data_IF_488875857282
#
_entry.id   IF_488875857282
#
_cell.length_a   1.000
_cell.length_b   1.000
_cell.length_c   1.000
_cell.angle_alpha   90.00
_cell.angle_beta   90.00
_cell.angle_gamma   90.00
#
_symmetry.space_group_name_H-M   'P 1'
#
loop_
_entity.id
_entity.type
_entity.pdbx_description
1 polymer ?
#
# COMPACT_ATOMS: atom_id res chain seq x y z
N UNK A 1 -15.11 14.73 -1.74
CA UNK A 1 -15.48 14.16 -0.29
C UNK A 1 -13.95 13.68 0.65
N UNK A 2 -13.98 13.65 2.25
CA UNK A 2 -13.06 12.83 2.65
C UNK A 2 -12.64 12.08 2.11
N UNK A 3 -13.12 11.13 2.37
CA UNK A 3 -12.24 9.48 1.83
C UNK A 3 -11.86 9.79 0.28
N UNK A 4 -11.77 10.61 -0.56
CA UNK A 4 -11.26 11.01 -1.80
C UNK A 4 -9.61 11.10 -1.42
N UNK A 5 -9.22 11.41 -0.87
CA UNK A 5 -7.95 11.36 0.05
C UNK A 5 -7.14 10.76 0.51
N UNK A 6 -7.57 9.21 0.19
CA UNK A 6 -7.35 8.28 0.59
C UNK A 6 -7.61 7.28 -0.78
N UNK A 7 -5.84 6.41 -0.64
CA UNK A 7 -5.77 5.45 -2.13
C UNK A 7 -5.46 4.53 -1.59
N UNK A 8 -5.63 3.34 -1.98
CA UNK A 8 -4.91 1.83 -1.95
C UNK A 8 -4.08 1.29 -3.25
N UNK A 9 -2.94 0.73 -2.31
CA UNK A 9 -1.97 0.06 -3.15
C UNK A 9 -1.70 -0.81 -2.44
N UNK A 10 -1.26 -2.46 -3.68
CA UNK A 10 -0.82 -4.10 -3.27
C UNK A 10 1.07 -3.74 -3.09
N UNK A 11 1.36 -4.33 -2.35
CA UNK A 11 2.90 -4.20 -2.06
C UNK A 11 3.50 -4.75 -2.76
N UNK A 12 4.20 -3.94 -3.95
CA UNK A 12 5.16 -4.40 -4.99
C UNK A 12 6.16 -5.03 -4.60
N UNK A 13 6.94 -5.67 -3.20
CA UNK A 13 7.77 -6.47 -2.70
C UNK A 13 6.97 -7.89 -2.54
N UNK A 14 5.59 -7.45 -1.95
CA UNK A 14 4.90 -8.94 -1.37
C UNK A 14 3.87 -8.74 -2.33
N UNK A 15 3.86 -9.21 -3.84
CA UNK A 15 2.70 -9.39 -4.55
C UNK A 15 1.98 -10.93 -4.25
N UNK A 16 0.32 -10.27 -4.22
CA UNK A 16 -0.41 -11.43 -3.96
C UNK A 16 -0.06 -12.85 -4.63
N UNK A 17 -0.08 -13.76 -3.31
CA UNK A 17 -0.15 -15.52 -3.08
C UNK A 17 -1.33 -16.21 -3.02
N UNK A 18 -1.46 -16.96 -4.24
CA UNK A 18 -2.72 -18.12 -3.71
C UNK A 18 -1.98 -19.05 -2.70
N UNK A 19 -2.67 -19.35 -1.64
CA UNK A 19 -2.55 -20.40 -0.61
C UNK A 19 -4.13 -20.76 -0.17
N UNK A 20 -4.13 -22.01 0.76
CA UNK A 20 -5.22 -22.85 0.51
C UNK A 20 -6.18 -22.65 -0.53
N UNK A 21 -6.41 -22.08 -1.53
CA UNK A 21 -7.59 -21.20 -2.47
C UNK A 21 -7.72 -19.73 -2.44
N UNK A 22 -7.12 -19.00 -1.15
CA UNK A 22 -7.30 -17.83 -1.36
C UNK A 22 -5.76 -16.72 -1.65
N UNK A 23 -6.12 -15.22 -2.34
CA UNK A 23 -5.50 -14.85 -2.39
C UNK A 23 -5.41 -14.05 -1.17
N UNK A 24 -3.96 -14.21 -0.30
CA UNK A 24 -3.36 -13.79 0.68
C UNK A 24 -2.68 -12.13 -0.30
N UNK A 25 -2.95 -11.45 0.29
CA UNK A 25 -2.55 -10.10 -0.03
C UNK A 25 -2.15 -8.73 1.07
N UNK A 26 -0.82 -8.40 0.63
CA UNK A 26 -0.57 -7.06 1.29
C UNK A 26 -0.52 -5.62 0.45
N UNK A 27 -1.18 -4.93 1.00
CA UNK A 27 -1.24 -3.23 0.39
C UNK A 27 -1.28 -2.02 1.67
N UNK A 28 -1.33 -0.89 1.23
CA UNK A 28 -1.46 -0.05 2.27
C UNK A 28 -1.86 1.11 1.45
N UNK A 29 -2.79 1.53 2.47
CA UNK A 29 -3.69 2.71 2.13
C UNK A 29 -2.74 4.18 2.60
N UNK A 30 -2.54 4.72 1.61
CA UNK A 30 -2.09 6.48 1.75
C UNK A 30 -2.95 7.43 1.55
N UNK A 31 -2.63 8.94 2.61
CA UNK A 31 -2.88 9.81 2.25
C UNK A 31 -2.55 10.62 0.98
N UNK A 32 -3.21 11.56 0.04
CA UNK A 32 -2.76 12.20 -0.48
C UNK A 32 -2.63 13.79 -0.41
N UNK A 33 -2.59 14.19 0.96
CA UNK A 33 -1.74 15.26 1.77
C UNK A 33 -0.50 14.40 2.12
N UNK A 34 0.38 15.42 2.18
CA UNK A 34 1.78 15.12 2.62
C UNK A 34 1.99 15.26 3.84
N UNK A 35 2.58 14.36 4.85
CA UNK A 35 2.52 14.01 6.01
C UNK A 35 3.76 15.62 6.65
N UNK A 36 3.40 15.91 8.13
CA UNK A 36 3.75 17.22 8.65
C UNK A 36 3.54 18.70 7.75
N UNK A 37 2.59 18.64 6.92
CA UNK A 37 2.18 19.88 6.38
C UNK A 37 0.65 20.24 7.59
N UNK A 38 0.19 21.59 7.56
CA UNK A 38 -0.92 22.08 8.49
C UNK A 38 -2.44 21.37 8.05
N UNK A 39 -2.51 21.00 6.28
CA UNK A 39 -3.37 20.52 5.46
C UNK A 39 -3.68 19.36 6.35
N UNK A 40 -2.07 18.48 6.26
CA UNK A 40 -2.66 16.95 7.39
C UNK A 40 -2.81 16.79 8.28
N UNK A 41 -1.68 17.87 9.20
CA UNK A 41 -2.13 17.86 10.23
C UNK A 41 -3.48 17.85 11.42
N UNK A 42 -4.52 18.85 10.58
CA UNK A 42 -6.03 19.19 10.58
C UNK A 42 -6.44 18.21 10.47
N UNK A 43 -6.28 17.43 8.85
CA UNK A 43 -6.96 16.37 8.57
C UNK A 43 -7.22 15.54 9.08
N UNK A 44 -5.91 14.99 9.91
CA UNK A 44 -6.03 13.88 10.83
C UNK A 44 -6.49 13.78 11.86
N UNK A 45 -6.03 15.43 12.83
CA UNK A 45 -7.12 15.52 13.69
C UNK A 45 -8.63 15.48 13.68
N UNK A 46 -9.05 15.94 13.07
CA UNK A 46 -10.44 15.64 12.59
C UNK A 46 -10.92 14.32 12.50
N UNK A 47 -10.27 13.62 11.96
CA UNK A 47 -10.62 12.00 11.62
C UNK A 47 -10.53 11.70 13.41
N UNK A 48 -9.06 11.99 13.94
CA UNK A 48 -9.18 11.31 15.23
C UNK A 48 -10.04 11.69 16.84
N UNK A 49 -11.03 13.30 16.27
CA UNK A 49 -11.78 13.91 16.90
C UNK A 49 -13.56 13.17 17.27
N UNK A 50 -13.54 12.39 15.90
CA UNK A 50 -14.34 11.80 14.97
C UNK A 50 -14.44 10.23 14.93
N UNK A 51 -13.15 9.31 15.87
CA UNK A 51 -12.91 8.12 16.36
C UNK A 51 -12.95 7.66 14.66
N UNK A 52 -12.83 8.10 13.82
CA UNK A 52 -12.84 7.52 12.21
C UNK A 52 -12.14 6.15 12.13
N UNK A 53 -12.24 5.48 11.03
CA UNK A 53 -11.82 4.32 10.59
C UNK A 53 -11.51 3.82 9.07
N UNK A 54 -10.81 3.11 8.85
CA UNK A 54 -11.10 2.75 7.43
C UNK A 54 -11.48 1.14 7.35
N UNK A 55 -12.45 0.76 6.37
CA UNK A 55 -12.96 -0.41 6.71
C UNK A 55 -12.34 -1.70 5.11
N UNK A 56 -11.90 -2.39 5.73
CA UNK A 56 -12.07 -3.60 4.12
C UNK A 56 -12.32 -4.97 4.57
N UNK A 57 -13.22 -4.96 4.03
CA UNK A 57 -13.96 -6.19 4.41
C UNK A 57 -14.41 -6.28 5.93
N UNK A 58 -14.06 -7.47 6.66
CA UNK A 58 -14.73 -7.46 7.92
C UNK A 58 -13.28 -6.80 8.81
N UNK A 59 -12.52 -6.12 8.20
CA UNK A 59 -11.34 -5.75 8.86
C UNK A 59 -11.25 -4.14 9.04
N UNK A 60 -11.29 -3.53 10.19
CA UNK A 60 -11.49 -1.97 10.45
C UNK A 60 -10.14 -1.88 11.06
N UNK A 61 -9.19 -0.65 10.56
CA UNK A 61 -8.15 -0.09 10.52
C UNK A 61 -8.56 1.21 11.09
N UNK A 62 -8.33 1.53 12.88
CA UNK A 62 -8.56 3.17 13.51
C UNK A 62 -7.20 4.06 13.09
N UNK A 63 -8.06 5.04 12.72
CA UNK A 63 -6.88 6.18 12.34
C UNK A 63 -6.29 7.10 13.60
N UNK A 64 -6.92 6.59 14.63
CA UNK A 64 -6.34 7.18 16.29
C UNK A 64 -4.93 6.70 16.47
N UNK A 65 -4.19 5.81 15.77
CA UNK A 65 -2.84 4.97 15.84
C UNK A 65 -1.78 6.62 15.98
N UNK A 66 -0.84 6.26 16.82
CA UNK A 66 0.32 7.46 17.07
C UNK A 66 0.80 7.56 15.15
N UNK A 67 0.35 8.92 15.40
CA UNK A 67 0.51 9.20 13.76
C UNK A 67 1.73 9.14 13.20
N UNK A 68 2.96 9.26 14.03
CA UNK A 68 4.59 8.99 14.08
C UNK A 68 4.45 7.42 13.61
N UNK A 69 3.79 6.60 13.46
CA UNK A 69 4.03 4.98 13.49
C UNK A 69 3.11 4.81 12.10
N UNK A 70 2.38 5.77 11.86
CA UNK A 70 1.83 5.50 9.97
C UNK A 70 2.23 6.39 9.22
N UNK A 71 3.60 7.46 9.70
CA UNK A 71 4.19 8.42 8.78
C UNK A 71 5.61 7.08 8.52
N UNK A 72 5.97 6.46 6.48
CA UNK A 72 6.44 6.24 5.99
C UNK A 72 7.84 7.04 5.89
N UNK A 73 9.21 6.28 5.89
CA UNK A 73 10.50 7.40 6.13
C UNK A 73 10.72 8.56 4.87
N UNK A 74 9.87 8.44 4.17
CA UNK A 74 9.77 9.33 2.81
C UNK A 74 8.80 9.94 3.25
N UNK A 75 7.97 10.76 4.76
CA UNK A 75 7.21 11.62 4.78
C UNK A 75 5.49 11.32 4.20
N UNK A 76 5.18 10.22 3.77
CA UNK A 76 3.93 10.02 3.86
C UNK A 76 3.19 9.25 4.68
N UNK A 77 1.81 9.52 4.56
CA UNK A 77 1.11 8.37 5.67
C UNK A 77 0.95 7.28 4.60
N UNK A 78 1.09 5.91 5.35
CA UNK A 78 1.30 4.66 4.76
C UNK A 78 0.46 3.50 5.82
N UNK A 79 -0.95 3.54 5.85
CA UNK A 79 -1.47 2.33 6.71
C UNK A 79 -1.15 1.24 6.05
N UNK A 80 -0.91 0.07 6.51
CA UNK A 80 -0.31 -1.33 6.31
C UNK A 80 -2.17 -1.97 6.28
N UNK A 81 -2.24 -2.64 5.38
CA UNK A 81 -3.59 -3.30 5.02
C UNK A 81 -2.80 -4.68 4.41
N UNK A 82 -3.78 -5.99 5.23
CA UNK A 82 -3.12 -7.26 5.19
C UNK A 82 -4.87 -7.80 4.56
N UNK A 83 -5.03 -8.53 3.82
CA UNK A 83 -6.59 -9.21 3.53
C UNK A 83 -6.46 -10.38 2.55
N UNK A 84 -7.24 -10.70 2.19
CA UNK A 84 -7.72 -12.19 1.62
C UNK A 84 -8.81 -12.05 0.17
N UNK A 85 -8.78 -12.30 -0.68
CA UNK A 85 -9.71 -12.30 -2.01
C UNK A 85 -10.15 -13.29 -2.43
N UNK A 86 -10.99 -14.43 -2.33
CA UNK A 86 -11.42 -15.99 -2.83
C UNK A 86 -10.57 -15.66 -4.48
N UNK A 87 -10.79 -14.83 -5.17
CA UNK A 87 -10.41 -14.95 -6.38
C UNK A 87 -10.01 -13.13 -6.99
N UNK A 88 -9.42 -13.38 -8.01
CA UNK A 88 -8.39 -12.10 -8.76
C UNK A 88 -9.93 -11.10 -9.03
N UNK A 89 -11.09 -11.48 -9.94
CA UNK A 89 -12.15 -10.60 -10.43
C UNK A 89 -12.80 -10.43 -9.51
N UNK A 90 -13.04 -10.60 -7.97
CA UNK A 90 -13.84 -10.79 -7.07
C UNK A 90 -13.88 -8.79 -6.63
N UNK A 91 -14.80 -8.04 -6.77
CA UNK A 91 -14.31 -6.73 -5.92
C UNK A 91 -14.72 -6.78 -4.48
N UNK A 92 -13.64 -5.92 -4.14
CA UNK A 92 -14.11 -5.66 -2.45
C UNK A 92 -13.50 -3.87 -2.34
N UNK A 93 -14.21 -3.67 -1.25
CA UNK A 93 -14.06 -2.07 -0.89
C UNK A 93 -13.14 -1.68 -0.23
N UNK A 94 -12.98 -0.55 -0.02
CA UNK A 94 -12.08 0.09 1.26
C UNK A 94 -12.48 1.30 0.98
N UNK A 95 -13.51 1.64 2.63
CA UNK A 95 -14.31 2.48 2.93
C UNK A 95 -14.15 3.47 4.00
N UNK A 96 -14.14 4.66 4.27
CA UNK A 96 -13.73 5.24 5.04
C UNK A 96 -15.25 6.03 6.15
N UNK A 97 -15.19 5.19 7.72
CA UNK A 97 -16.17 5.60 8.29
C UNK A 97 -15.61 6.70 9.19
N UNK A 98 -16.42 8.00 9.42
CA UNK A 98 -16.53 8.79 9.95
C UNK A 98 -17.53 8.75 11.57
N UNK A 99 -18.12 7.40 10.92
CA UNK A 99 -19.42 7.66 11.93
C UNK A 99 -19.60 6.19 12.02
N UNK A 100 -20.46 5.46 13.23
CA UNK A 100 -20.75 4.26 12.94
C UNK A 100 -21.60 3.38 11.82
N UNK A 101 -22.80 3.94 11.15
CA UNK A 101 -23.11 4.39 10.14
C UNK A 101 -23.48 4.20 9.06
N UNK A 102 -22.53 5.19 8.63
CA UNK A 102 -22.58 5.01 6.77
C UNK A 102 -20.75 5.63 6.82
N UNK A 103 -20.30 4.44 5.93
CA UNK A 103 -18.59 4.56 5.21
C UNK A 103 -18.83 5.15 3.85
N UNK A 104 -18.16 6.25 3.67
CA UNK A 104 -17.78 6.32 2.11
C UNK A 104 -16.48 6.16 1.34
N UNK A 105 -16.55 5.08 0.29
CA UNK A 105 -15.20 4.50 -0.75
C UNK A 105 -14.35 5.18 -0.93
N UNK A 106 -13.23 4.71 -0.79
CA UNK A 106 -12.08 5.71 -1.24
C UNK A 106 -11.59 6.13 -2.51
N UNK A 107 -10.60 6.66 -2.96
CA UNK A 107 -10.44 6.84 -4.35
C UNK A 107 -10.10 5.57 -4.70
N UNK A 108 -10.82 5.11 -6.14
CA UNK A 108 -10.42 3.84 -6.73
C UNK A 108 -11.46 2.45 -6.32
N UNK A 109 -12.16 2.76 -4.95
CA UNK A 109 -13.38 1.76 -4.68
C UNK A 109 -14.34 1.67 -5.43
N UNK A 110 -14.89 0.26 -6.17
CA UNK A 110 -14.21 -0.92 -5.80
C UNK A 110 -13.08 -1.59 -6.18
N UNK A 111 -12.27 -2.02 -6.13
CA UNK A 111 -11.21 -2.84 -6.23
C UNK A 111 -11.47 -4.06 -6.72
N UNK A 112 -10.06 -4.43 -8.07
CA UNK A 112 -10.42 -5.72 -8.19
C UNK A 112 -8.86 -6.48 -7.67
N UNK A 113 -8.64 -7.31 -7.27
CA UNK A 113 -6.78 -8.04 -7.28
C UNK A 113 -6.14 -7.00 -8.86
N UNK A 114 -7.13 -7.76 -10.03
CA UNK A 114 -6.27 -8.09 -11.52
C UNK A 114 -6.52 -6.67 -11.92
N UNK A 115 -7.09 -5.52 -11.71
CA UNK A 115 -7.39 -4.04 -12.02
C UNK A 115 -5.72 -3.85 -11.09
N UNK A 116 -5.47 -3.57 -9.68
CA UNK A 116 -4.77 -3.38 -9.28
C UNK A 116 -3.42 -3.68 -9.36
N UNK A 117 -3.32 -5.05 -10.08
CA UNK A 117 -2.03 -5.93 -10.37
C UNK A 117 -1.81 -4.89 -11.75
N UNK A 118 -2.72 -4.80 -12.39
CA UNK A 118 -2.41 -4.67 -14.04
C UNK A 118 -2.45 -2.95 -14.38
N UNK A 119 -2.72 -2.42 -13.20
CA UNK A 119 -2.46 -0.62 -12.73
C UNK A 119 -1.21 -0.35 -12.19
N UNK A 120 -0.69 -1.15 -11.25
CA UNK A 120 0.98 -0.91 -10.61
C UNK A 120 1.77 -2.18 -11.26
N UNK A 121 1.30 -2.41 -12.59
CA UNK A 121 2.58 -2.88 -12.95
C UNK A 121 2.74 -3.94 -12.50
N UNK A 122 2.36 -4.78 -11.53
CA UNK A 122 3.12 -5.31 -10.00
C UNK A 122 3.58 -7.67 -11.61
N UNK A 123 2.93 -7.18 -12.68
CA UNK A 123 3.54 -8.62 -13.33
C UNK A 123 4.14 -8.08 -14.05
N UNK A 124 5.63 -8.13 -14.45
CA UNK A 124 6.10 -7.52 -15.45
C UNK A 124 7.01 -8.29 -15.93
N UNK A 125 6.44 -9.41 -17.18
CA UNK A 125 6.72 -10.65 -17.31
C UNK A 125 8.17 -10.03 -18.38
N UNK A 126 8.37 -8.92 -18.80
CA UNK A 126 9.60 -8.47 -19.39
C UNK A 126 10.72 -7.74 -18.86
N UNK A 127 10.44 -7.50 -17.30
CA UNK A 127 10.86 -6.30 -16.46
C UNK A 127 10.90 -5.06 -16.96
N UNK A 128 10.32 -4.47 -15.81
CA UNK A 128 10.26 -2.79 -16.16
C UNK A 128 11.54 -2.22 -16.19
N UNK A 129 11.50 -1.21 -17.15
CA UNK A 129 12.64 -0.21 -17.32
C UNK A 129 13.25 0.70 -15.84
N UNK A 130 12.24 0.54 -14.82
CA UNK A 130 12.61 1.66 -13.07
C UNK A 130 13.52 0.60 -12.62
N UNK A 131 14.53 0.94 -12.90
CA UNK A 131 15.41 0.54 -11.23
C UNK A 131 15.51 1.45 -10.73
N UNK A 132 14.41 1.37 -9.70
CA UNK A 132 14.38 2.06 -8.24
C UNK A 132 15.14 0.66 -7.66
N UNK A 133 16.81 1.82 -7.52
CA UNK A 133 17.61 0.55 -6.52
C UNK A 133 17.26 -0.24 -5.53
N UNK A 134 17.54 -0.83 -5.29
CA UNK A 134 16.89 -1.97 -4.56
C UNK A 134 17.99 -1.55 -3.23
N UNK A 135 17.86 -1.11 -2.23
CA UNK A 135 18.94 -1.23 -1.51
C UNK A 135 19.26 -2.08 -0.93
N UNK A 136 20.82 -1.82 -1.44
CA UNK A 136 22.00 -2.96 -0.86
C UNK A 136 21.62 -2.78 0.72
N UNK A 137 21.54 -3.58 1.02
CA UNK A 137 22.42 -4.16 2.63
C UNK A 137 24.05 -3.54 1.95
N UNK A 138 24.61 -3.23 2.92
CA UNK A 138 26.02 -3.04 2.82
C UNK A 138 26.50 -4.02 3.47
N UNK A 139 26.63 -5.21 2.70
CA UNK A 139 27.56 -6.00 3.04
C UNK A 139 28.92 -5.72 2.68
N UNK A 140 29.86 -6.11 3.60
CA UNK A 140 31.24 -5.32 3.49
C UNK A 140 31.90 -5.89 2.44
N UNK A 141 32.91 -5.32 1.43
CA UNK A 141 33.70 -5.82 0.82
C UNK A 141 34.43 -6.95 1.58
N UNK A 142 35.26 -8.18 0.94
CA UNK A 142 36.11 -8.24 -0.36
C UNK A 142 36.50 -9.74 -0.62
N UNK A 143 36.53 -10.09 -1.55
CA UNK A 143 37.18 -10.08 -3.14
C UNK A 143 36.60 -11.09 -3.75
N UNK A 144 36.36 -11.04 -5.32
CA UNK A 144 35.82 -11.92 -5.90
C UNK A 144 37.15 -11.44 -7.63
N UNK A 145 37.67 -11.78 -8.09
CA UNK A 145 38.45 -11.36 -9.36
C UNK A 145 38.05 -11.61 -10.34
N UNK A 146 38.37 -10.46 -11.65
CA UNK A 146 38.19 -10.33 -13.16
C UNK A 146 38.08 -11.87 -13.89
N UNK A 147 37.46 -12.24 -14.39
CA UNK A 147 37.15 -13.38 -15.70
C UNK A 147 38.30 -13.11 -16.90
N UNK A 148 39.44 -13.76 -17.76
CA UNK A 148 40.13 -13.41 -18.09
C UNK A 148 39.67 -13.89 -19.64
N UNK A 149 39.81 -12.62 -20.29
CA UNK A 149 39.88 -12.80 -22.04
C UNK A 149 39.87 -13.62 -22.88
N UNK A 150 39.41 -14.27 -23.53
CA UNK A 150 40.23 -14.98 -24.78
C UNK A 150 40.18 -14.14 -26.10
N UNK A 151 41.96 -13.64 -26.08
CA UNK A 151 41.53 -13.27 -28.04
C UNK A 151 41.86 -14.50 -28.95
N UNK A 152 41.28 -14.33 -29.78
CA UNK A 152 41.45 -15.10 -31.23
C UNK A 152 42.87 -14.94 -31.44
#
# INVERSE_FOLDING_TARGET
MRAELFIFELDYTCPPKLVNGEYECLGFIYCRLKAHTIAFDTFMQQLQDLSAFLQMGHRNFPLNVERETLISANGCFSLQAKFRAPCQDEPFTVSLYESPTEGCDISGSPFTLRKLIDHQQLIAPFGTVDHRKRAMKCISSTVSQPKRRRTF
#
